data_IF_436770896169
#
_entry.id   IF_436770896169
#
_cell.length_a   1.000
_cell.length_b   1.000
_cell.length_c   1.000
_cell.angle_alpha   90.00
_cell.angle_beta   90.00
_cell.angle_gamma   90.00
#
_symmetry.space_group_name_H-M   'P 1'
#
loop_
_entity.id
_entity.type
_entity.pdbx_description
1 polymer ?
#
# COMPACT_ATOMS: atom_id res chain seq x y z
N UNK A 1 -37.16 54.13 39.77
CA UNK A 1 -37.77 52.71 39.44
C UNK A 1 -37.57 52.49 37.43
N UNK A 2 -36.43 51.66 37.48
CA UNK A 2 -36.36 51.26 35.67
C UNK A 2 -37.30 50.41 35.30
N UNK A 3 -38.13 50.83 34.69
CA UNK A 3 -39.22 50.14 33.53
C UNK A 3 -38.64 49.05 32.65
N UNK A 4 -39.36 47.85 33.36
CA UNK A 4 -38.66 46.70 32.45
C UNK A 4 -39.31 46.79 30.79
N UNK A 5 -38.70 47.08 30.00
CA UNK A 5 -39.32 46.69 28.61
C UNK A 5 -39.12 45.19 28.13
N UNK A 6 -40.80 44.98 28.61
CA UNK A 6 -41.03 43.71 27.69
C UNK A 6 -40.85 43.43 26.22
N UNK A 7 -39.95 42.28 26.06
CA UNK A 7 -40.09 41.70 24.80
C UNK A 7 -41.22 41.52 23.93
N UNK A 8 -41.24 42.15 23.02
CA UNK A 8 -42.52 42.01 22.26
C UNK A 8 -42.64 40.64 21.10
N UNK A 9 -43.64 39.99 20.73
CA UNK A 9 -43.93 38.13 20.45
C UNK A 9 -42.85 38.50 18.90
N UNK A 10 -42.89 39.15 18.48
CA UNK A 10 -42.08 39.37 17.19
C UNK A 10 -40.67 38.73 17.38
N UNK A 11 -40.02 40.29 18.43
CA UNK A 11 -38.64 39.93 18.54
C UNK A 11 -38.26 38.59 18.97
N UNK A 12 -39.11 38.07 19.56
CA UNK A 12 -39.01 36.57 20.26
C UNK A 12 -38.51 35.01 19.20
N UNK A 13 -40.11 35.73 18.45
CA UNK A 13 -40.11 34.41 17.39
C UNK A 13 -38.50 34.57 16.18
N UNK A 14 -38.05 36.06 16.35
CA UNK A 14 -36.79 36.66 15.21
C UNK A 14 -35.64 35.83 16.04
N UNK A 15 -35.53 35.93 17.24
CA UNK A 15 -34.33 35.53 17.91
C UNK A 15 -34.30 33.86 17.85
N UNK A 16 -35.43 33.31 18.01
CA UNK A 16 -35.48 31.50 17.99
C UNK A 16 -35.33 31.91 16.42
N UNK A 17 -35.84 32.52 15.21
CA UNK A 17 -35.74 31.88 13.74
C UNK A 17 -34.47 31.79 13.63
N UNK A 18 -33.47 33.26 14.15
CA UNK A 18 -31.61 33.25 13.97
C UNK A 18 -31.09 32.21 14.59
N UNK A 19 -31.27 32.23 15.90
CA UNK A 19 -30.89 30.80 16.81
C UNK A 19 -31.02 29.60 16.01
N UNK A 20 -32.13 28.87 15.81
CA UNK A 20 -33.05 28.44 14.90
C UNK A 20 -31.53 27.65 13.57
N UNK A 21 -31.96 28.87 13.02
CA UNK A 21 -30.86 28.88 11.77
C UNK A 21 -29.19 29.18 11.98
N UNK A 22 -28.85 29.64 12.75
CA UNK A 22 -27.83 29.29 13.17
C UNK A 22 -27.02 28.09 13.72
N UNK A 23 -27.44 27.58 14.63
CA UNK A 23 -27.34 25.81 14.76
C UNK A 23 -27.81 24.77 13.94
N UNK A 24 -28.39 25.04 12.80
CA UNK A 24 -28.54 24.34 11.36
C UNK A 24 -26.84 24.68 10.37
N UNK A 25 -26.70 25.83 10.36
CA UNK A 25 -25.87 26.04 9.42
C UNK A 25 -24.28 25.49 10.47
N UNK A 26 -24.21 25.90 11.19
CA UNK A 26 -23.61 25.32 12.16
C UNK A 26 -22.79 23.63 12.15
N UNK A 27 -24.42 23.27 12.62
CA UNK A 27 -24.23 21.95 12.61
C UNK A 27 -23.62 21.50 11.18
N UNK A 28 -24.54 21.24 10.07
CA UNK A 28 -23.46 21.24 8.66
C UNK A 28 -22.37 21.25 8.39
N UNK A 29 -21.42 22.25 8.60
CA UNK A 29 -20.02 22.51 8.68
C UNK A 29 -19.79 21.57 9.87
N UNK A 30 -20.18 21.01 11.11
CA UNK A 30 -19.20 19.98 11.94
C UNK A 30 -19.80 18.97 11.12
N UNK A 31 -21.26 18.31 10.48
CA UNK A 31 -20.81 16.65 10.25
C UNK A 31 -19.73 16.82 8.79
N UNK A 32 -19.83 17.98 7.95
CA UNK A 32 -18.87 17.89 7.09
C UNK A 32 -17.83 17.69 7.40
N UNK A 33 -17.24 18.33 8.45
CA UNK A 33 -15.92 18.44 8.90
C UNK A 33 -15.58 16.87 9.44
N UNK A 34 -16.55 16.84 10.09
CA UNK A 34 -16.09 14.42 10.32
C UNK A 34 -16.14 14.62 10.15
N UNK A 35 -16.66 13.94 8.31
CA UNK A 35 -16.90 13.17 7.34
C UNK A 35 -15.47 13.38 6.91
N UNK A 36 -14.62 14.71 6.67
CA UNK A 36 -13.78 14.87 5.87
C UNK A 36 -12.46 14.33 6.64
N UNK A 37 -12.50 14.46 8.09
CA UNK A 37 -11.40 13.96 8.85
C UNK A 37 -11.57 12.15 8.31
N UNK A 38 -12.72 11.81 8.81
CA UNK A 38 -12.45 10.19 8.31
C UNK A 38 -12.04 9.97 7.36
N UNK A 39 -12.22 10.50 5.78
CA UNK A 39 -11.89 10.14 4.62
C UNK A 39 -10.10 10.44 4.76
N UNK A 40 -9.63 11.50 5.52
CA UNK A 40 -8.06 11.75 5.58
C UNK A 40 -7.67 10.68 6.31
N UNK A 41 -8.06 10.55 7.31
CA UNK A 41 -7.37 9.44 8.25
C UNK A 41 -7.74 8.25 7.47
N UNK A 42 -8.65 7.47 7.05
CA UNK A 42 -9.00 6.52 6.14
C UNK A 42 -7.57 6.38 4.72
N UNK A 43 -7.65 7.40 4.25
CA UNK A 43 -6.55 7.70 3.29
C UNK A 43 -4.85 7.28 3.74
N UNK A 44 -4.59 8.08 4.61
CA UNK A 44 -3.56 8.19 5.21
C UNK A 44 -3.43 6.67 5.98
N UNK A 45 -3.63 5.89 6.60
CA UNK A 45 -3.40 4.30 6.85
C UNK A 45 -3.16 3.77 5.58
N UNK A 46 -3.92 3.84 4.60
CA UNK A 46 -3.54 3.30 2.91
C UNK A 46 -2.31 3.73 3.12
N UNK A 47 -2.10 4.68 2.78
CA UNK A 47 -0.90 5.23 2.09
C UNK A 47 0.80 5.10 2.91
N UNK A 48 0.41 5.17 4.31
CA UNK A 48 1.44 3.89 5.50
C UNK A 48 1.81 2.48 5.25
N UNK A 49 0.45 1.87 5.10
CA UNK A 49 0.24 0.44 4.61
C UNK A 49 1.28 0.06 3.20
N UNK A 50 1.19 0.93 2.10
CA UNK A 50 1.40 0.50 1.24
C UNK A 50 2.95 1.09 0.97
N UNK A 51 3.49 2.36 1.52
CA UNK A 51 4.50 2.75 1.61
C UNK A 51 5.75 1.29 2.70
N UNK A 52 5.26 0.76 3.48
CA UNK A 52 5.91 -0.71 4.50
C UNK A 52 5.61 -1.75 3.68
N UNK A 53 4.98 -2.35 2.91
CA UNK A 53 4.48 -3.06 1.40
C UNK A 53 5.73 -3.12 0.37
N UNK A 54 5.84 -1.76 0.00
CA UNK A 54 6.86 -1.36 -0.81
C UNK A 54 8.39 -1.43 -0.54
N UNK A 55 8.22 -0.52 0.63
CA UNK A 55 9.53 -1.23 1.24
C UNK A 55 10.22 -2.45 1.42
N UNK A 56 9.17 -3.18 2.03
CA UNK A 56 9.94 -4.46 2.41
C UNK A 56 10.08 -5.45 0.98
N UNK A 57 9.10 -5.24 0.17
CA UNK A 57 9.57 -5.71 -1.09
C UNK A 57 10.49 -5.47 -2.09
N UNK A 58 11.06 -4.11 -1.57
CA UNK A 58 11.99 -3.35 -2.11
C UNK A 58 13.35 -4.38 -1.88
N UNK A 59 13.36 -4.79 0.17
CA UNK A 59 14.45 -5.00 0.41
C UNK A 59 14.59 -6.36 0.26
N UNK A 60 13.64 -6.95 -0.01
CA UNK A 60 13.80 -8.31 -0.08
C UNK A 60 14.19 -8.63 -1.64
N UNK A 61 13.86 -8.10 -2.64
CA UNK A 61 14.56 -8.15 -3.98
C UNK A 61 16.12 -8.05 -4.22
N UNK A 62 16.52 -6.60 -3.38
CA UNK A 62 18.05 -6.78 -3.22
C UNK A 62 18.58 -7.67 -2.49
N UNK A 63 17.95 -8.38 -1.64
CA UNK A 63 18.55 -8.91 -0.49
C UNK A 63 18.12 -10.78 -1.08
N UNK A 64 17.67 -10.54 -2.23
CA UNK A 64 17.68 -12.03 -2.45
C UNK A 64 19.01 -12.55 -3.64
N UNK A 65 18.93 -13.58 -2.92
CA UNK A 65 19.92 -13.99 -3.83
C UNK A 65 19.13 -14.84 -5.00
N UNK A 66 18.34 -15.40 -5.69
CA UNK A 66 17.60 -15.65 -6.43
C UNK A 66 16.29 -15.18 -6.65
N UNK A 67 15.91 -14.09 -8.18
CA UNK A 67 14.82 -13.57 -8.29
C UNK A 67 14.15 -14.22 -9.72
N UNK A 68 12.73 -14.96 -9.63
CA UNK A 68 12.15 -15.01 -10.73
C UNK A 68 10.84 -13.88 -10.54
N UNK A 69 11.01 -13.79 -11.72
CA UNK A 69 9.35 -13.04 -12.04
C UNK A 69 8.76 -13.74 -13.05
N UNK A 70 7.58 -13.52 -13.09
CA UNK A 70 6.31 -13.79 -13.62
C UNK A 70 5.16 -12.65 -13.72
N UNK A 71 4.56 -12.52 -14.82
CA UNK A 71 4.19 -11.23 -15.30
C UNK A 71 3.29 -10.65 -14.06
N UNK A 72 2.32 -11.55 -13.31
CA UNK A 72 1.65 -10.54 -11.97
C UNK A 72 2.00 -10.94 -10.22
N UNK A 73 3.26 -12.15 -10.36
CA UNK A 73 3.92 -12.47 -9.09
C UNK A 73 5.40 -11.97 -9.36
N UNK A 74 6.08 -12.37 -8.19
CA UNK A 74 7.48 -12.30 -8.23
C UNK A 74 7.86 -13.40 -7.22
N UNK A 75 9.05 -14.33 -7.49
CA UNK A 75 9.26 -15.26 -6.44
C UNK A 75 10.64 -14.60 -5.91
N UNK A 76 10.95 -14.88 -4.52
CA UNK A 76 12.44 -14.26 -3.88
C UNK A 76 12.71 -15.55 -3.28
N UNK A 77 14.03 -16.34 -3.02
CA UNK A 77 14.81 -16.78 -2.12
C UNK A 77 15.58 -15.59 -1.60
N UNK A 78 15.56 -15.71 -0.42
CA UNK A 78 16.33 -14.52 0.19
C UNK A 78 16.85 -15.31 1.33
N UNK A 79 18.06 -14.72 2.12
CA UNK A 79 18.92 -15.72 3.59
C UNK A 79 17.86 -15.47 4.56
N UNK A 80 18.16 -16.62 4.79
CA UNK A 80 16.98 -16.90 6.20
C UNK A 80 17.29 -16.80 7.10
N UNK A 81 16.56 -15.75 8.04
CA UNK A 81 16.80 -15.11 9.53
C UNK A 81 16.52 -16.16 10.03
N UNK A 82 17.38 -15.52 11.69
CA UNK A 82 17.48 -16.74 12.51
C UNK A 82 16.36 -16.86 13.25
N UNK A 83 15.37 -16.04 13.20
CA UNK A 83 13.92 -16.59 13.76
C UNK A 83 13.03 -17.11 12.77
N UNK A 84 13.47 -17.93 11.60
CA UNK A 84 12.74 -18.15 10.47
C UNK A 84 12.49 -19.85 10.97
N UNK A 85 11.38 -20.30 11.00
CA UNK A 85 11.26 -21.75 11.11
C UNK A 85 11.03 -22.53 9.89
N UNK A 86 11.55 -21.81 8.86
CA UNK A 86 11.47 -22.73 7.49
C UNK A 86 12.61 -23.97 7.15
N UNK A 87 12.12 -25.00 6.80
CA UNK A 87 13.35 -26.46 6.94
C UNK A 87 14.60 -25.94 5.50
N UNK A 88 14.21 -24.95 4.48
CA UNK A 88 15.11 -24.49 3.84
C UNK A 88 16.07 -23.62 3.75
N UNK A 89 17.39 -23.87 3.37
CA UNK A 89 18.22 -22.65 3.91
C UNK A 89 18.06 -21.67 3.78
N UNK A 90 17.51 -20.99 2.23
CA UNK A 90 17.23 -19.65 2.24
C UNK A 90 15.61 -19.87 2.13
N UNK A 91 14.77 -18.69 2.81
CA UNK A 91 13.42 -18.44 2.77
C UNK A 91 13.33 -17.58 1.91
N UNK A 92 12.05 -19.27 0.79
CA UNK A 92 11.31 -18.77 -0.34
C UNK A 92 10.43 -17.84 0.08
N UNK A 93 9.73 -16.66 -0.80
CA UNK A 93 8.82 -15.54 -0.73
C UNK A 93 8.23 -15.68 -1.84
N UNK A 94 6.94 -15.82 -1.96
CA UNK A 94 6.17 -15.02 -3.22
C UNK A 94 5.40 -14.06 -2.82
N UNK A 95 5.15 -13.03 -3.55
CA UNK A 95 3.93 -12.01 -3.72
C UNK A 95 3.42 -11.61 -5.25
N UNK A 96 2.05 -11.86 -4.68
CA UNK A 96 1.27 -12.17 -6.07
C UNK A 96 -0.36 -11.85 -5.39
N UNK A 97 -1.10 -11.29 -6.05
CA UNK A 97 -2.49 -11.27 -6.14
C UNK A 97 -3.18 -12.00 -5.83
N UNK A 98 -4.12 -12.00 -4.61
CA UNK A 98 -4.87 -12.78 -4.40
C UNK A 98 -6.42 -12.31 -4.44
N UNK A 99 -7.78 -12.95 -4.73
CA UNK A 99 -8.98 -12.22 -4.41
C UNK A 99 -9.44 -11.90 -2.97
N UNK A 100 -9.45 -10.75 -2.63
CA UNK A 100 -9.85 -10.10 -0.79
C UNK A 100 -11.19 -10.81 -0.83
N UNK A 101 -11.35 -11.03 0.37
CA UNK A 101 -13.27 -10.81 0.72
C UNK A 101 -14.09 -9.79 0.65
N UNK A 102 -13.07 -9.05 1.06
CA UNK A 102 -13.97 -7.83 0.63
C UNK A 102 -14.13 -6.88 -0.75
N UNK A 103 -14.24 -8.02 -1.68
CA UNK A 103 -13.97 -7.52 -3.12
C UNK A 103 -12.77 -6.94 -3.52
N UNK A 104 -12.43 -6.75 -4.93
CA UNK A 104 -11.15 -7.07 -5.37
C UNK A 104 -9.95 -8.43 -5.25
N UNK A 105 -8.91 -6.98 -5.39
CA UNK A 105 -7.82 -8.05 -4.89
C UNK A 105 -6.72 -7.69 -3.68
N UNK A 106 -5.91 -8.58 -3.01
CA UNK A 106 -5.02 -8.09 -2.27
C UNK A 106 -3.96 -8.59 -2.54
N UNK A 107 -2.55 -7.83 -2.42
CA UNK A 107 -1.51 -8.34 -2.53
C UNK A 107 -0.50 -9.20 -1.73
N UNK A 108 -0.51 -10.36 -1.55
CA UNK A 108 -0.60 -11.62 -0.81
C UNK A 108 0.94 -11.83 -0.88
N UNK A 109 1.69 -11.83 0.13
CA UNK A 109 3.22 -12.33 1.02
C UNK A 109 2.69 -14.08 1.26
N UNK A 110 3.37 -15.18 0.51
CA UNK A 110 3.45 -16.32 0.67
C UNK A 110 5.01 -16.80 1.17
N UNK A 111 4.77 -17.56 2.13
CA UNK A 111 6.39 -18.16 2.72
C UNK A 111 6.98 -19.06 2.90
N UNK A 112 7.98 -19.95 3.09
CA UNK A 112 8.57 -21.26 3.51
C UNK A 112 7.59 -22.22 2.77
N UNK A 113 8.42 -21.86 1.59
CA UNK A 113 7.76 -23.22 0.21
C UNK A 113 8.66 -24.75 0.84
N UNK A 114 7.42 -25.85 0.79
CA UNK A 114 7.73 -27.31 1.75
C UNK A 114 7.07 -27.83 0.61
N UNK A 115 7.50 -29.58 0.78
CA UNK A 115 6.74 -30.35 -0.03
C UNK A 115 5.27 -30.49 -0.53
N UNK A 116 4.71 -29.58 0.63
CA UNK A 116 3.47 -29.83 1.09
C UNK A 116 2.68 -28.40 0.50
N UNK A 117 3.37 -27.49 0.28
CA UNK A 117 3.07 -25.93 -0.37
C UNK A 117 3.87 -24.32 0.49
N UNK A 118 2.80 -23.55 0.51
CA UNK A 118 3.38 -22.49 1.16
C UNK A 118 2.68 -22.78 3.07
N UNK A 119 3.93 -22.25 4.38
CA UNK A 119 3.26 -22.85 5.14
C UNK A 119 2.82 -21.22 5.93
N UNK A 120 3.08 -20.21 5.53
CA UNK A 120 2.00 -19.13 5.29
C UNK A 120 2.11 -18.46 4.19
N UNK A 121 0.66 -17.79 4.65
CA UNK A 121 0.31 -17.08 3.48
C UNK A 121 -0.82 -15.79 3.73
N UNK A 122 -0.56 -14.75 4.22
CA UNK A 122 -1.00 -13.77 4.81
C UNK A 122 -1.15 -12.52 3.34
N UNK A 123 -2.37 -11.83 3.60
CA UNK A 123 -2.83 -10.64 2.57
C UNK A 123 -1.52 -9.61 3.27
N UNK A 124 -1.30 -8.59 2.66
CA UNK A 124 -0.54 -7.15 2.94
C UNK A 124 -1.28 -6.20 3.10
N UNK A 125 -1.69 -6.17 1.61
CA UNK A 125 -2.41 -4.67 0.88
C UNK A 125 -3.89 -4.94 0.39
N UNK A 126 -4.77 -4.32 0.80
CA UNK A 126 -5.83 -4.15 -0.38
C UNK A 126 -6.37 -3.31 -1.05
N UNK A 127 -7.10 -4.01 -2.11
CA UNK A 127 -7.59 -2.33 -3.16
C UNK A 127 -6.95 -2.31 -4.30
N UNK A 128 -6.75 -3.59 -4.98
CA UNK A 128 -6.34 -3.85 -6.23
C UNK A 128 -7.67 -3.81 -6.95
N UNK A 129 -7.64 -3.50 -8.23
CA UNK A 129 -8.60 -3.52 -8.98
C UNK A 129 -9.15 -4.48 -9.52
N UNK A 130 -8.08 -5.35 -10.00
CA UNK A 130 -7.97 -6.49 -11.13
C UNK A 130 -6.63 -7.50 -10.58
N UNK A 131 -6.52 -8.63 -11.62
CA UNK A 131 -5.90 -9.54 -11.24
C UNK A 131 -4.14 -9.22 -12.30
N UNK A 132 -4.25 -8.16 -12.84
CA UNK A 132 -2.95 -7.40 -13.62
C UNK A 132 -2.78 -6.36 -13.09
N UNK A 133 -3.19 -6.06 -11.58
CA UNK A 133 -2.64 -5.00 -11.05
C UNK A 133 -1.18 -4.69 -10.36
N UNK A 134 -0.74 -5.93 -10.32
CA UNK A 134 0.16 -5.85 -9.81
C UNK A 134 0.94 -6.53 -11.11
N UNK A 135 2.05 -5.96 -11.56
CA UNK A 135 3.20 -6.56 -12.33
C UNK A 135 4.59 -6.16 -12.46
N UNK A 136 4.98 -6.96 -12.87
CA UNK A 136 6.85 -7.19 -12.84
C UNK A 136 7.08 -7.10 -14.32
N UNK A 137 8.40 -6.63 -14.13
CA UNK A 137 9.04 -6.62 -15.57
C UNK A 137 10.26 -6.30 -15.60
N UNK A 138 11.61 -7.25 -15.88
CA UNK A 138 12.70 -7.36 -15.81
C UNK A 138 13.28 -6.65 -16.91
N UNK A 139 13.76 -5.62 -16.50
CA UNK A 139 14.83 -4.36 -17.13
C UNK A 139 16.26 -4.76 -17.87
N UNK A 140 16.31 -6.13 -17.40
CA UNK A 140 18.07 -7.07 -17.70
C UNK A 140 18.86 -6.30 -16.47
N UNK A 141 19.57 -7.51 -16.73
CA UNK A 141 20.90 -7.44 -15.43
C UNK A 141 20.65 -6.56 -14.21
N UNK A 142 19.21 -7.77 -13.70
CA UNK A 142 18.47 -7.74 -12.03
C UNK A 142 17.94 -6.17 -11.74
N UNK A 143 17.53 -5.84 -12.47
CA UNK A 143 17.04 -4.57 -12.73
C UNK A 143 15.29 -5.12 -12.77
N UNK A 144 14.49 -4.61 -11.98
CA UNK A 144 12.74 -4.98 -12.06
C UNK A 144 12.64 -3.21 -11.78
N UNK A 145 11.23 -3.88 -12.95
CA UNK A 145 10.22 -2.56 -12.18
C UNK A 145 8.82 -2.80 -11.74
N UNK A 146 8.96 -2.74 -10.94
CA UNK A 146 7.49 -3.27 -9.84
C UNK A 146 6.25 -2.06 -10.59
N UNK A 147 5.12 -2.61 -10.60
CA UNK A 147 4.10 -1.66 -11.07
C UNK A 147 2.57 -2.20 -10.21
N UNK A 148 2.37 -1.36 -9.09
CA UNK A 148 0.94 -1.50 -8.33
C UNK A 148 0.07 -0.51 -8.81
N UNK A 149 -1.21 -1.08 -8.85
CA UNK A 149 -2.35 -0.30 -9.33
C UNK A 149 -3.94 -0.59 -8.41
N UNK A 150 -3.68 0.15 -7.57
CA UNK A 150 -4.75 1.03 -6.62
C UNK A 150 -5.61 1.31 -6.78
N UNK A 151 -7.30 0.70 -6.20
CA UNK A 151 -8.46 1.78 -6.94
C UNK A 151 -8.34 2.92 -6.23
N UNK A 152 -8.70 3.86 -7.12
CA UNK A 152 -8.69 5.45 -6.71
C UNK A 152 -9.96 5.52 -5.69
N UNK A 153 -9.89 6.33 -4.85
CA UNK A 153 -11.24 6.69 -3.96
C UNK A 153 -12.52 7.47 -4.60
N UNK A 154 -12.27 8.07 -5.69
CA UNK A 154 -13.17 9.36 -6.42
C UNK A 154 -13.36 8.84 -7.49
N UNK A 155 -13.85 7.17 -7.64
CA UNK A 155 -15.02 6.52 -8.26
C UNK A 155 -14.69 6.78 -10.01
N UNK A 156 -13.75 6.78 -10.13
CA UNK A 156 -13.09 6.70 -11.89
C UNK A 156 -11.52 6.81 -11.70
N UNK A 157 -11.24 4.93 -11.86
CA UNK A 157 -9.70 4.66 -12.28
C UNK A 157 -9.02 4.36 -11.06
N UNK A 158 -7.41 4.08 -11.48
CA UNK A 158 -6.63 3.44 -10.55
C UNK A 158 -5.70 4.44 -10.20
N UNK A 159 -4.74 4.55 -9.39
CA UNK A 159 -3.41 5.19 -8.85
C UNK A 159 -2.37 4.06 -9.32
N UNK A 160 -1.56 4.27 -9.76
CA UNK A 160 -0.44 3.52 -10.51
C UNK A 160 0.77 4.19 -9.95
N UNK A 161 1.28 3.52 -9.24
CA UNK A 161 2.32 3.52 -8.15
C UNK A 161 3.87 2.57 -9.02
N UNK A 162 4.30 2.88 -9.14
CA UNK A 162 5.77 2.02 -10.46
C UNK A 162 6.90 2.55 -9.24
N UNK A 163 7.83 1.47 -9.52
CA UNK A 163 9.07 1.58 -8.52
C UNK A 163 10.34 0.79 -9.34
N UNK A 164 11.09 1.65 -9.29
CA UNK A 164 12.71 0.71 -9.90
C UNK A 164 13.55 -0.04 -9.01
N UNK A 165 13.88 -1.47 -9.32
CA UNK A 165 14.65 -1.91 -8.03
C UNK A 165 16.04 -2.54 -8.76
N UNK A 166 17.01 -2.97 -7.72
CA UNK A 166 18.26 -3.73 -8.33
C UNK A 166 18.44 -4.70 -7.30
N UNK A 167 18.48 -5.78 -7.59
CA UNK A 167 19.37 -6.61 -6.44
C UNK A 167 20.67 -6.61 -6.73
N UNK A 168 20.86 -6.41 -5.37
CA UNK A 168 22.72 -6.85 -4.73
C UNK A 168 23.19 -7.62 -5.39
N UNK A 169 22.99 -8.82 -5.50
CA UNK A 169 23.65 -9.91 -6.34
C UNK A 169 23.72 -9.92 -7.52
N UNK A 170 22.79 -9.54 -8.25
CA UNK A 170 23.07 -9.58 -9.98
C UNK A 170 23.74 -8.55 -10.21
N UNK A 171 24.19 -7.73 -9.44
CA UNK A 171 25.00 -5.88 -9.17
C UNK A 171 26.03 -6.02 -9.42
N UNK A 172 26.68 -7.09 -7.78
CA UNK A 172 27.79 -7.44 -7.88
C UNK A 172 28.34 -8.29 -8.89
N UNK A 173 27.55 -9.19 -9.43
CA UNK A 173 27.69 -10.09 -10.44
C UNK A 173 28.20 -9.49 -11.79
N UNK A 174 27.93 -8.43 -11.85
CA UNK A 174 28.48 -7.37 -13.26
C UNK A 174 29.48 -6.20 -13.13
N UNK A 175 29.56 -6.49 -11.27
CA UNK A 175 30.86 -5.65 -11.35
C UNK A 175 31.94 -6.34 -11.19
N UNK A 176 32.09 -7.26 -10.99
CA UNK A 176 33.04 -8.74 -10.78
C UNK A 176 32.93 -9.35 -12.17
N UNK A 177 32.28 -9.15 -13.65
CA UNK A 177 32.47 -9.36 -14.65
C UNK A 177 33.38 -8.48 -15.65
N UNK A 178 32.87 -6.98 -15.25
CA UNK A 178 33.53 -5.78 -15.51
C UNK A 178 35.50 -5.89 -15.42
N UNK A 179 35.70 -6.05 -14.01
CA UNK A 179 36.90 -6.19 -13.51
C UNK A 179 37.55 -6.87 -14.53
N UNK A 180 37.05 -7.98 -14.87
CA UNK A 180 38.07 -8.88 -15.15
C UNK A 180 37.98 -9.00 -16.65
N UNK A 181 37.73 -7.98 -17.14
CA UNK A 181 37.88 -8.00 -18.74
C UNK A 181 38.55 -6.31 -18.75
N UNK A 182 38.84 -5.51 -17.68
CA UNK A 182 39.93 -4.54 -17.53
C UNK A 182 41.32 -4.91 -17.11
N UNK A 183 41.54 -6.06 -16.16
CA UNK A 183 42.62 -6.61 -15.66
C UNK A 183 43.35 -7.21 -16.26
N UNK A 184 43.08 -7.54 -17.68
CA UNK A 184 44.35 -7.94 -18.78
C UNK A 184 45.14 -6.91 -19.35
N UNK A 185 46.22 -6.24 -18.89
CA UNK A 185 47.22 -5.55 -19.29
C UNK A 185 48.30 -5.80 -18.52
#
# INVERSE_FOLDING_TARGET
MKRQAGITLVELMVALAIAALTILGAGQLYLSALTTFQQVDALSRRQETLIFVTETLIRDIRNAHTVTHESHAIKLAVPKDALSSCATPDLDKRYYLNPAPSGGYSLTLSECREPGGWKTSQPLISGFHDDSAFAVEAKGKGRYQLTLQLSADNSQGYETIAFNVQSRVAALAQHDASTVLTGGK
#
